data_IF_953005980739
#
_entry.id   IF_953005980739
#
_cell.length_a   1.000
_cell.length_b   1.000
_cell.length_c   1.000
_cell.angle_alpha   90.00
_cell.angle_beta   90.00
_cell.angle_gamma   90.00
#
_symmetry.space_group_name_H-M   'P 1'
#
loop_
_entity.id
_entity.type
_entity.pdbx_description
1 polymer ?
#
# COMPACT_ATOMS: atom_id res chain seq x y z
N UNK A 1 11.91 -17.33 10.02
CA UNK A 1 10.54 -16.44 9.78
C UNK A 1 9.43 -16.02 11.31
N UNK A 2 8.95 -17.44 12.26
CA UNK A 2 8.50 -17.66 13.58
C UNK A 2 8.62 -16.71 14.44
N UNK A 3 10.39 -16.96 14.77
CA UNK A 3 10.98 -15.58 15.59
C UNK A 3 10.67 -14.30 15.38
N UNK A 4 10.84 -13.93 14.10
CA UNK A 4 10.73 -12.35 13.66
C UNK A 4 9.19 -12.19 13.67
N UNK A 5 8.25 -13.24 13.38
CA UNK A 5 6.95 -12.09 13.43
C UNK A 5 6.41 -12.74 15.06
N UNK A 6 6.83 -13.46 15.93
CA UNK A 6 6.89 -13.20 17.39
C UNK A 6 7.06 -11.96 18.06
N UNK A 7 8.58 -10.96 18.08
CA UNK A 7 8.95 -10.35 17.70
C UNK A 7 8.62 -8.77 17.63
N UNK A 8 8.07 -8.77 16.01
CA UNK A 8 6.95 -7.99 15.49
C UNK A 8 5.64 -7.96 16.50
N UNK A 9 4.87 -8.77 16.54
CA UNK A 9 3.70 -8.71 17.46
C UNK A 9 4.58 -8.39 18.36
N UNK A 10 4.97 -8.35 19.56
CA UNK A 10 5.39 -8.38 20.71
C UNK A 10 5.66 -6.45 20.66
N UNK A 11 6.47 -5.95 19.78
CA UNK A 11 6.80 -4.60 19.57
C UNK A 11 5.51 -3.64 19.19
N UNK A 12 4.66 -3.95 18.71
CA UNK A 12 3.17 -3.29 18.09
C UNK A 12 3.97 -2.74 16.34
N UNK A 13 4.83 -3.43 16.21
CA UNK A 13 5.44 -3.25 14.95
C UNK A 13 4.44 -3.75 13.29
N UNK A 14 3.06 -4.54 13.37
CA UNK A 14 2.45 -5.07 12.65
C UNK A 14 1.22 -4.50 12.21
N UNK A 15 1.24 -3.09 12.69
CA UNK A 15 0.05 -1.94 12.74
C UNK A 15 -0.15 -1.57 11.28
N UNK A 16 0.40 -1.63 10.11
CA UNK A 16 0.12 -1.49 9.08
C UNK A 16 -0.95 -2.86 8.42
N UNK A 17 0.06 -3.86 9.08
CA UNK A 17 -0.16 -5.47 8.50
C UNK A 17 -1.63 -5.63 9.06
N UNK A 18 -1.91 -5.76 10.20
CA UNK A 18 -2.58 -5.80 10.72
C UNK A 18 -4.29 -5.16 10.54
N UNK A 19 -4.28 -3.52 10.22
CA UNK A 19 -4.79 -3.05 9.48
C UNK A 19 -5.44 -3.63 8.26
N UNK A 20 -4.67 -3.68 7.28
CA UNK A 20 -4.82 -4.25 6.04
C UNK A 20 -5.69 -5.69 6.26
N UNK A 21 -5.56 -6.59 7.22
CA UNK A 21 -5.98 -8.13 7.19
C UNK A 21 -7.11 -8.17 8.21
N UNK A 22 -7.51 -7.05 8.78
CA UNK A 22 -8.54 -6.65 9.64
C UNK A 22 -9.54 -6.07 8.20
N UNK A 23 -9.40 -5.06 7.34
CA UNK A 23 -9.96 -4.90 5.91
C UNK A 23 -10.19 -6.16 5.68
N UNK A 24 -9.40 -6.72 4.62
CA UNK A 24 -9.65 -7.84 3.74
C UNK A 24 -10.80 -8.92 4.15
N UNK A 25 -10.81 -8.86 5.87
CA UNK A 25 -11.75 -9.78 6.31
C UNK A 25 -13.10 -10.07 5.88
N UNK A 26 -13.92 -8.55 5.50
CA UNK A 26 -14.98 -8.23 5.51
C UNK A 26 -15.24 -8.08 4.22
N UNK A 27 -13.79 -8.11 2.98
CA UNK A 27 -14.17 -8.20 1.86
C UNK A 27 -14.64 -9.11 0.64
N UNK A 28 -15.41 -8.78 -0.04
CA UNK A 28 -15.63 -9.82 -1.08
C UNK A 28 -14.14 -10.17 -2.10
N UNK A 29 -13.54 -10.56 -1.86
CA UNK A 29 -12.36 -10.76 -2.48
C UNK A 29 -11.34 -12.26 -1.85
N UNK A 30 -11.08 -13.14 -2.35
CA UNK A 30 -10.12 -14.18 -2.17
C UNK A 30 -9.06 -13.62 -2.05
N UNK A 31 -8.46 -14.12 -0.90
CA UNK A 31 -7.35 -13.57 0.12
C UNK A 31 -6.40 -15.12 -0.08
N UNK A 32 -5.02 -15.17 -0.50
CA UNK A 32 -4.20 -16.18 -0.35
C UNK A 32 -3.11 -15.56 0.33
N UNK A 33 -2.07 -16.27 1.20
CA UNK A 33 -0.61 -15.65 2.04
C UNK A 33 0.07 -16.82 1.18
N UNK A 34 0.96 -15.70 0.09
CA UNK A 34 1.88 -16.58 -0.64
C UNK A 34 3.42 -16.05 0.21
N UNK A 35 4.30 -16.85 0.30
CA UNK A 35 5.79 -16.58 0.82
C UNK A 35 6.66 -16.16 -0.09
N UNK A 36 7.67 -15.28 -0.06
CA UNK A 36 8.65 -15.00 -1.25
C UNK A 36 9.65 -16.27 -1.39
N UNK A 37 9.83 -17.09 -0.87
CA UNK A 37 10.59 -18.32 -1.44
C UNK A 37 9.17 -19.52 -2.53
N UNK A 38 8.35 -19.30 -2.12
CA UNK A 38 6.96 -19.86 -2.98
C UNK A 38 7.01 -19.02 -4.58
N UNK A 39 7.49 -17.40 -4.18
CA UNK A 39 7.53 -16.72 -5.70
C UNK A 39 9.24 -16.93 -6.30
N UNK A 40 9.79 -17.40 -5.49
CA UNK A 40 11.24 -17.63 -6.02
C UNK A 40 11.36 -19.39 -6.98
N UNK A 41 10.49 -19.84 -5.56
CA UNK A 41 10.93 -21.74 -6.62
C UNK A 41 9.60 -21.92 -7.60
N UNK A 42 8.01 -21.09 -7.76
CA UNK A 42 6.92 -21.69 -8.30
C UNK A 42 6.48 -20.22 -9.53
N UNK A 43 7.19 -19.31 -8.81
CA UNK A 43 6.76 -18.27 -9.61
C UNK A 43 5.32 -17.65 -8.84
N UNK A 44 4.52 -16.02 -9.67
CA UNK A 44 3.71 -15.60 -8.67
C UNK A 44 1.98 -16.51 -9.77
N UNK A 45 1.50 -17.10 -9.01
CA UNK A 45 0.37 -17.63 -9.51
C UNK A 45 -0.90 -16.83 -10.55
N UNK A 46 -1.08 -17.84 -11.93
CA UNK A 46 -1.88 -16.78 -12.78
C UNK A 46 -2.78 -16.36 -12.33
N UNK A 47 -3.61 -16.73 -11.10
CA UNK A 47 -4.78 -16.35 -10.52
C UNK A 47 -4.77 -15.27 -9.73
N UNK A 48 -3.51 -15.10 -8.99
CA UNK A 48 -3.43 -13.57 -8.54
C UNK A 48 -3.41 -12.12 -9.40
N UNK A 49 -4.23 -11.58 -9.47
CA UNK A 49 -4.41 -9.90 -9.67
C UNK A 49 -3.93 -8.97 -9.03
N UNK A 50 -3.55 -9.50 -7.84
CA UNK A 50 -3.36 -8.48 -7.12
C UNK A 50 -2.11 -8.81 -6.00
N UNK A 51 -0.98 -8.33 -5.68
CA UNK A 51 -0.17 -8.33 -4.54
C UNK A 51 -0.04 -7.14 -3.51
N UNK A 52 -0.52 -7.63 -2.34
CA UNK A 52 -0.51 -6.46 -1.23
C UNK A 52 1.43 -6.75 -0.23
N UNK A 53 1.75 -6.05 -0.34
CA UNK A 53 3.34 -5.77 0.96
C UNK A 53 3.24 -4.77 1.58
N UNK A 54 2.90 -5.33 3.18
CA UNK A 54 2.82 -4.60 3.94
C UNK A 54 3.69 -4.62 5.41
N UNK A 55 4.00 -3.43 5.93
CA UNK A 55 4.75 -3.82 7.15
C UNK A 55 5.73 -2.81 6.93
N UNK A 56 6.70 -2.90 8.33
CA UNK A 56 7.64 -2.00 8.44
C UNK A 56 9.19 -2.66 7.94
N UNK A 57 9.99 -1.97 7.50
CA UNK A 57 11.62 -1.61 7.31
C UNK A 57 11.82 -3.34 8.24
N UNK A 58 12.86 -3.91 7.49
CA UNK A 58 13.54 -4.85 8.18
C UNK A 58 12.69 -6.51 8.76
N UNK A 59 11.35 -6.28 9.01
CA UNK A 59 10.53 -6.78 9.18
C UNK A 59 9.96 -8.31 8.83
N UNK A 60 10.13 -9.12 9.23
CA UNK A 60 9.48 -9.97 8.50
C UNK A 60 7.97 -10.03 7.49
N UNK A 61 7.30 -9.10 7.94
CA UNK A 61 5.92 -8.56 7.48
C UNK A 61 6.46 -7.94 5.64
N UNK A 62 7.33 -7.04 5.82
CA UNK A 62 7.19 -6.68 4.59
C UNK A 62 8.35 -7.36 3.59
N UNK A 63 8.93 -8.47 4.58
CA UNK A 63 10.24 -9.49 3.73
C UNK A 63 11.75 -8.91 4.17
N UNK A 64 11.88 -7.85 4.44
CA UNK A 64 13.41 -7.53 5.22
C UNK A 64 14.88 -7.75 4.48
N UNK A 65 15.44 -9.01 4.83
CA UNK A 65 16.68 -9.09 3.50
C UNK A 65 16.13 -10.08 2.19
N UNK A 66 14.92 -10.35 2.27
CA UNK A 66 14.40 -10.89 0.66
C UNK A 66 14.47 -9.98 -0.61
N UNK A 67 14.56 -8.94 0.06
CA UNK A 67 14.76 -7.16 -0.89
C UNK A 67 15.91 -7.39 -1.34
N UNK A 68 16.71 -7.76 -0.69
CA UNK A 68 18.06 -7.95 -1.52
C UNK A 68 18.12 -8.71 -2.52
N UNK A 69 17.42 -9.79 -2.46
CA UNK A 69 17.35 -11.06 -3.72
C UNK A 69 17.37 -10.12 -5.07
N UNK A 70 17.84 -10.16 -6.03
CA UNK A 70 17.69 -9.78 -7.59
C UNK A 70 16.48 -10.42 -8.37
N UNK A 71 16.63 -11.65 -7.96
CA UNK A 71 15.92 -12.51 -8.77
C UNK A 71 14.25 -11.92 -8.63
N UNK A 72 13.95 -12.09 -6.72
CA UNK A 72 12.44 -11.58 -6.43
C UNK A 72 12.45 -10.37 -6.97
N UNK A 73 13.19 -9.26 -7.14
CA UNK A 73 12.67 -8.31 -7.27
C UNK A 73 12.49 -8.17 -8.95
N UNK A 74 13.22 -8.90 -9.40
CA UNK A 74 13.19 -8.91 -11.27
C UNK A 74 11.51 -9.33 -11.12
N UNK A 75 11.66 -10.50 -10.46
CA UNK A 75 10.17 -11.67 -10.97
C UNK A 75 8.92 -10.75 -11.07
N UNK A 76 8.96 -10.31 -9.21
CA UNK A 76 7.41 -9.32 -8.82
C UNK A 76 7.85 -7.71 -9.88
N UNK A 77 8.71 -7.59 -10.11
CA UNK A 77 8.62 -6.22 -11.32
C UNK A 77 8.28 -6.51 -13.13
N UNK A 78 8.80 -7.26 -13.18
CA UNK A 78 8.28 -8.01 -14.22
C UNK A 78 6.57 -8.88 -14.27
N UNK A 79 6.18 -9.46 -13.36
CA UNK A 79 4.65 -9.39 -12.83
C UNK A 79 3.64 -8.13 -13.27
N UNK A 80 4.68 -7.19 -12.46
CA UNK A 80 3.34 -6.12 -12.41
C UNK A 80 3.48 -5.01 -13.79
N UNK A 81 4.47 -5.17 -14.57
CA UNK A 81 5.08 -4.95 -15.97
C UNK A 81 3.79 -5.39 -17.02
N UNK A 82 3.75 -6.78 -16.29
CA UNK A 82 2.75 -7.50 -17.43
C UNK A 82 1.43 -7.39 -16.99
N UNK A 83 0.59 -6.74 -16.03
CA UNK A 83 -0.47 -6.63 -15.82
C UNK A 83 -0.98 -6.70 -14.31
N UNK A 84 -0.22 -7.44 -13.49
CA UNK A 84 -0.52 -7.18 -12.43
C UNK A 84 -0.34 -6.17 -11.19
N UNK A 85 -1.27 -6.23 -10.39
CA UNK A 85 -1.86 -5.15 -9.84
C UNK A 85 -0.48 -5.01 -7.71
N UNK A 86 -0.05 -4.21 -7.69
CA UNK A 86 0.56 -3.98 -6.80
C UNK A 86 0.08 -2.80 -5.41
N UNK A 87 -0.21 -3.52 -4.33
CA UNK A 87 -0.07 -2.70 -3.61
C UNK A 87 0.34 -2.72 -2.56
N UNK A 88 1.60 -1.38 -2.18
CA UNK A 88 2.24 -1.19 -1.08
C UNK A 88 2.02 -0.48 0.33
N UNK A 89 2.24 -0.63 1.58
CA UNK A 89 1.54 -0.01 2.62
C UNK A 89 2.49 -0.40 3.93
N UNK A 90 2.81 1.31 4.64
CA UNK A 90 3.70 1.51 5.25
C UNK A 90 5.54 1.56 4.45
N UNK A 91 6.00 0.61 5.07
CA UNK A 91 7.35 0.49 4.47
C UNK A 91 8.04 -0.82 3.29
N UNK A 92 6.99 -1.00 2.34
CA UNK A 92 7.12 -1.80 1.51
C UNK A 92 8.35 -1.97 0.93
N UNK A 93 8.58 -3.24 0.58
CA UNK A 93 9.98 -3.60 -0.03
C UNK A 93 10.92 -2.78 0.34
N UNK A 94 11.26 -2.55 1.64
CA UNK A 94 12.26 -1.83 2.51
C UNK A 94 12.91 -2.60 2.43
N UNK A 95 14.35 -2.25 2.47
CA UNK A 95 15.95 -2.28 2.80
C UNK A 95 17.08 -1.42 2.10
N UNK A 96 17.17 -0.66 2.69
CA UNK A 96 18.46 0.04 2.57
C UNK A 96 19.82 -0.59 1.60
N UNK A 97 19.66 -0.71 0.20
CA UNK A 97 20.39 -1.33 -0.61
C UNK A 97 20.39 -0.73 -2.06
N UNK A 98 21.76 -0.81 -2.47
CA UNK A 98 22.10 -0.28 -3.73
C UNK A 98 21.40 1.36 -4.31
N UNK A 99 21.71 2.30 -3.06
CA UNK A 99 20.96 3.44 -2.82
C UNK A 99 19.61 3.60 -3.30
N UNK A 100 19.08 2.60 -2.87
CA UNK A 100 17.59 2.64 -2.70
C UNK A 100 16.52 2.40 -1.31
N UNK A 101 15.91 3.11 -1.06
CA UNK A 101 15.19 2.02 0.16
C UNK A 101 13.99 1.34 -0.17
N UNK A 102 12.94 1.76 -1.38
CA UNK A 102 12.11 1.08 -1.40
C UNK A 102 12.81 0.08 -3.07
N UNK A 103 12.94 -1.19 -2.58
CA UNK A 103 13.45 -2.00 -3.99
C UNK A 103 12.69 -2.10 -5.35
N UNK A 104 11.19 -1.76 -5.07
CA UNK A 104 10.13 -1.58 -6.31
C UNK A 104 9.77 -0.37 -5.88
N UNK A 105 10.71 0.85 -5.56
CA UNK A 105 10.41 2.37 -5.81
C UNK A 105 9.77 2.59 -7.38
N UNK A 106 10.60 2.46 -8.48
CA UNK A 106 10.30 2.27 -9.67
C UNK A 106 8.48 1.71 -10.37
N UNK A 107 8.11 0.95 -9.34
CA UNK A 107 6.88 0.33 -9.63
C UNK A 107 6.13 0.83 -8.71
N UNK A 108 6.42 1.10 -7.21
CA UNK A 108 5.75 2.03 -6.48
C UNK A 108 5.38 3.33 -6.75
N UNK A 109 6.30 4.59 -7.76
CA UNK A 109 6.37 5.71 -8.03
C UNK A 109 6.70 6.52 -7.02
N UNK A 110 7.27 6.12 -5.46
CA UNK A 110 7.40 6.29 -4.75
C UNK A 110 9.05 6.06 -3.95
N UNK A 111 9.54 6.83 -3.56
CA UNK A 111 11.17 6.56 -2.68
C UNK A 111 11.29 7.12 -1.43
N UNK A 112 11.75 6.72 -0.16
CA UNK A 112 11.60 7.13 0.77
C UNK A 112 13.35 8.03 0.61
N UNK A 113 13.71 9.23 1.09
CA UNK A 113 14.34 9.71 0.90
C UNK A 113 15.81 9.44 2.07
N UNK A 114 16.77 9.07 1.83
CA UNK A 114 17.76 9.01 2.97
C UNK A 114 18.57 9.89 3.03
N UNK A 115 18.81 10.77 4.01
CA UNK A 115 19.61 11.88 3.85
C UNK A 115 19.10 13.11 3.80
N UNK A 116 20.17 14.59 2.99
CA UNK A 116 19.29 15.16 2.34
C UNK A 116 18.37 15.68 1.77
N UNK A 117 17.16 16.03 1.98
CA UNK A 117 16.24 16.59 0.80
C UNK A 117 16.55 17.67 0.34
N UNK A 118 16.52 17.08 -0.91
CA UNK A 118 16.17 18.14 -2.72
C UNK A 118 14.78 18.07 -3.02
N UNK A 119 14.09 17.77 -2.24
CA UNK A 119 12.80 17.78 -2.55
C UNK A 119 12.10 18.91 -3.14
N UNK A 120 11.58 19.44 -4.27
CA UNK A 120 10.63 20.44 -4.10
C UNK A 120 9.02 20.18 -4.00
N UNK A 121 8.70 21.65 -3.57
CA UNK A 121 6.86 21.11 -3.69
C UNK A 121 6.38 20.20 -5.11
N UNK A 122 6.87 20.35 -6.03
CA UNK A 122 6.70 19.06 -7.57
C UNK A 122 6.19 17.84 -7.26
N UNK A 123 6.90 17.50 -6.06
CA UNK A 123 6.56 16.21 -6.13
C UNK A 123 5.49 15.73 -5.10
N UNK A 124 5.01 16.44 -4.48
CA UNK A 124 3.69 16.68 -3.65
C UNK A 124 2.89 17.28 -4.60
N UNK A 125 2.47 17.27 -5.65
CA UNK A 125 1.29 17.90 -6.91
C UNK A 125 0.30 16.72 -6.15
N UNK A 126 -0.75 17.22 -5.64
CA UNK A 126 -1.94 16.75 -5.53
C UNK A 126 -2.80 16.01 -6.69
N UNK A 127 -3.54 14.96 -6.86
CA UNK A 127 -4.44 14.67 -7.59
C UNK A 127 -5.48 14.06 -7.58
N UNK A 128 -6.42 14.67 -6.35
CA UNK A 128 -7.09 14.37 -5.70
C UNK A 128 -8.79 13.68 -6.29
N UNK A 129 -8.93 13.93 -7.59
CA UNK A 129 -9.55 13.46 -8.71
C UNK A 129 -8.92 11.96 -9.07
N UNK A 130 -9.35 10.80 -7.96
CA UNK A 130 -8.90 9.56 -8.47
C UNK A 130 -10.48 8.57 -7.58
N UNK A 131 -10.65 7.37 -8.95
CA UNK A 131 -10.77 6.64 -8.37
C UNK A 131 -10.94 5.69 -6.79
N UNK A 132 -9.65 5.76 -6.23
CA UNK A 132 -9.41 5.00 -5.21
C UNK A 132 -10.20 6.24 -3.69
N UNK A 133 -9.87 7.61 -4.51
CA UNK A 133 -10.44 8.41 -3.54
C UNK A 133 -11.41 9.50 -3.68
N UNK A 134 -12.49 9.34 -4.82
CA UNK A 134 -13.07 10.14 -5.09
C UNK A 134 -14.51 10.10 -4.07
N UNK A 135 -14.55 8.96 -3.41
CA UNK A 135 -15.92 8.67 -2.36
C UNK A 135 -15.43 9.86 -0.76
N UNK A 136 -14.43 9.81 -0.59
CA UNK A 136 -14.20 10.57 0.47
C UNK A 136 -13.62 11.57 0.27
N UNK A 137 -13.03 12.76 -1.01
CA UNK A 137 -12.88 13.70 -1.57
C UNK A 137 -12.00 14.56 -0.45
N UNK A 138 -11.93 15.74 -0.23
CA UNK A 138 -11.60 16.49 0.19
C UNK A 138 -11.09 15.84 2.36
N UNK A 139 -11.73 14.93 2.46
CA UNK A 139 -11.32 14.12 3.76
C UNK A 139 -9.76 13.82 4.23
N UNK A 140 -9.23 14.07 5.22
CA UNK A 140 -8.07 13.85 5.63
C UNK A 140 -8.33 12.04 5.92
N UNK A 141 -7.38 11.18 5.54
CA UNK A 141 -7.48 9.76 5.55
C UNK A 141 -6.45 10.00 6.86
N UNK A 142 -7.14 9.16 7.47
CA UNK A 142 -6.24 8.57 9.00
C UNK A 142 -5.16 7.48 8.55
N UNK A 143 -3.69 7.95 7.69
CA UNK A 143 -2.84 6.67 7.92
C UNK A 143 -2.08 5.94 9.09
N UNK A 144 -2.85 6.52 9.86
CA UNK A 144 -2.07 6.29 11.36
C UNK A 144 -0.76 6.85 11.64
N UNK A 145 -0.45 6.05 12.63
CA UNK A 145 0.76 6.46 13.09
C UNK A 145 2.39 5.90 12.42
N UNK A 146 1.67 5.00 11.81
CA UNK A 146 3.23 3.92 10.64
C UNK A 146 4.27 5.02 9.99
N UNK A 147 4.00 6.32 9.92
CA UNK A 147 4.78 7.04 9.30
C UNK A 147 6.14 7.69 10.67
N UNK A 148 5.51 7.72 11.81
CA UNK A 148 6.16 7.77 13.46
C UNK A 148 7.41 6.60 13.59
N UNK A 149 7.13 6.01 12.63
CA UNK A 149 7.96 4.43 12.51
C UNK A 149 9.00 4.24 13.53
N UNK A 150 9.52 3.51 13.22
CA UNK A 150 10.80 2.44 14.17
C UNK A 150 11.76 3.52 14.63
N UNK A 151 12.18 4.41 14.27
CA UNK A 151 13.08 5.58 14.13
C UNK A 151 13.09 6.50 14.72
N UNK A 152 12.12 6.41 16.33
CA UNK A 152 12.33 7.23 17.40
C UNK A 152 12.06 8.72 16.75
N UNK A 153 10.92 9.14 17.84
CA UNK A 153 10.75 10.67 18.34
C UNK A 153 11.73 11.40 17.27
N UNK A 154 10.71 12.09 15.66
CA UNK A 154 11.21 12.98 15.37
C UNK A 154 11.52 13.40 13.74
N UNK A 155 12.33 11.84 13.56
CA UNK A 155 12.76 11.71 12.13
C UNK A 155 11.42 11.39 10.94
N UNK A 156 10.91 12.38 10.51
CA UNK A 156 9.84 12.58 9.81
C UNK A 156 10.25 11.69 8.18
N UNK A 157 10.67 10.58 7.92
CA UNK A 157 11.43 10.39 6.75
C UNK A 157 9.97 10.36 5.56
N UNK A 158 10.71 11.55 4.45
CA UNK A 158 9.72 12.00 3.65
C UNK A 158 9.53 10.92 3.05
N UNK A 159 8.49 10.51 2.43
CA UNK A 159 8.39 9.32 1.34
C UNK A 159 7.86 10.55 -0.08
N UNK A 160 8.93 10.39 -0.68
CA UNK A 160 8.52 11.06 -2.01
C UNK A 160 7.95 10.71 -3.84
N UNK A 161 7.42 11.27 -4.06
CA UNK A 161 7.00 10.93 -5.71
C UNK A 161 8.40 11.09 -6.55
N UNK A 162 8.83 9.79 -6.81
CA UNK A 162 9.70 9.54 -7.93
C UNK A 162 8.95 10.18 -8.99
N UNK A 163 9.47 10.61 -9.80
CA UNK A 163 9.38 11.62 -11.13
C UNK A 163 9.46 10.08 -12.45
N UNK A 164 9.18 9.61 -12.30
CA UNK A 164 8.74 8.58 -13.24
C UNK A 164 7.91 8.75 -14.43
N UNK A 165 6.95 10.08 -14.43
CA UNK A 165 6.25 10.39 -15.49
C UNK A 165 4.74 10.02 -14.92
N UNK A 166 4.50 9.03 -14.69
CA UNK A 166 3.38 8.29 -14.34
C UNK A 166 2.79 8.25 -12.59
N UNK A 167 3.46 8.83 -11.71
CA UNK A 167 2.75 8.70 -10.47
C UNK A 167 2.32 10.04 -10.12
N UNK A 168 1.40 9.66 -9.44
CA UNK A 168 0.04 10.41 -9.01
C UNK A 168 0.60 10.10 -7.46
N UNK A 169 0.39 11.65 -7.02
CA UNK A 169 -0.09 11.66 -5.30
C UNK A 169 -1.34 12.25 -5.13
N UNK A 170 -2.08 11.29 -4.48
CA UNK A 170 -3.43 11.89 -4.00
C UNK A 170 -3.91 12.11 -2.64
N UNK A 171 -2.89 12.05 -1.78
CA UNK A 171 -3.28 12.59 -0.75
C UNK A 171 -1.55 12.90 0.06
N UNK A 172 -1.70 13.68 1.05
CA UNK A 172 -0.65 14.26 1.81
C UNK A 172 -0.95 13.90 3.51
N UNK A 173 0.27 13.79 4.09
CA UNK A 173 0.05 15.13 5.29
C UNK A 173 0.27 16.39 4.97
N UNK A 174 0.41 17.07 7.01
CA UNK A 174 0.31 18.34 6.83
C UNK A 174 1.86 18.66 6.36
N UNK A 175 2.20 18.05 6.31
CA UNK A 175 4.06 18.48 5.97
C UNK A 175 4.34 18.16 4.51
N UNK A 176 3.06 18.07 3.77
CA UNK A 176 3.32 17.36 2.48
C UNK A 176 4.06 16.04 2.06
N UNK A 177 4.19 15.39 3.15
CA UNK A 177 4.85 14.06 2.66
C UNK A 177 3.86 12.98 1.79
N UNK A 178 4.05 12.71 1.24
CA UNK A 178 3.17 11.58 0.07
C UNK A 178 2.88 10.47 1.16
N UNK A 179 1.27 10.77 1.54
CA UNK A 179 0.43 9.54 2.51
C UNK A 179 -0.40 8.06 1.25
N UNK A 180 -0.53 8.80 0.32
CA UNK A 180 -0.98 7.90 -0.36
C UNK A 180 -0.60 8.20 -2.30
N UNK A 181 -0.69 7.34 -2.95
CA UNK A 181 0.22 7.36 -4.41
C UNK A 181 -0.07 6.21 -5.22
N UNK A 182 -0.32 6.79 -6.21
CA UNK A 182 -0.55 5.50 -7.50
C UNK A 182 0.39 5.85 -8.51
N UNK A 183 0.92 4.28 -9.15
CA UNK A 183 1.17 4.61 -10.51
C UNK A 183 1.72 3.71 -11.30
N UNK A 184 1.40 3.70 -12.62
CA UNK A 184 1.86 2.86 -13.76
C UNK A 184 2.91 2.16 -14.18
N UNK A 185 3.10 0.71 -14.29
CA UNK A 185 4.38 0.51 -14.80
C UNK A 185 4.20 -0.98 -15.66
N UNK A 186 4.62 0.03 -16.80
CA UNK A 186 3.77 -1.03 -17.90
C UNK A 186 2.39 -1.60 -18.23
N UNK A 187 1.99 -2.52 -18.10
CA UNK A 187 0.85 -2.72 -17.89
C UNK A 187 -0.11 -2.78 -16.89
N UNK A 188 0.63 -2.89 -15.61
CA UNK A 188 0.21 -3.51 -14.01
C UNK A 188 0.06 -1.77 -13.88
N UNK A 189 -0.39 -1.63 -12.65
CA UNK A 189 -0.85 -0.40 -11.33
C UNK A 189 -0.43 -0.90 -10.13
N UNK A 190 0.26 0.36 -9.35
CA UNK A 190 0.66 0.26 -8.14
C UNK A 190 0.26 0.90 -7.43
N UNK A 191 -0.28 0.80 -5.94
CA UNK A 191 -0.73 1.95 -4.84
C UNK A 191 0.38 2.15 -4.14
N UNK A 192 0.24 2.90 -3.82
CA UNK A 192 1.15 3.14 -1.75
C UNK A 192 0.55 4.00 -1.06
N UNK A 193 0.46 3.21 -0.33
CA UNK A 193 -0.15 4.03 1.61
C UNK A 193 0.71 3.99 2.41
N UNK A 194 0.89 5.19 3.11
CA UNK A 194 2.14 4.96 4.02
C UNK A 194 1.74 4.43 5.27
N UNK A 195 0.84 4.04 5.69
CA UNK A 195 0.12 3.26 6.59
C UNK A 195 -1.43 3.03 6.36
N UNK A 196 -1.77 1.79 7.68
CA UNK A 196 -3.33 1.46 7.11
C UNK A 196 -4.04 1.05 8.51
N UNK A 197 -4.24 1.59 9.31
CA UNK A 197 -5.13 1.16 10.74
C UNK A 197 -6.62 0.82 10.21
N UNK A 198 -6.96 0.06 10.54
CA UNK A 198 -8.47 -0.63 10.23
C UNK A 198 -9.44 1.08 10.64
N UNK A 199 -10.22 1.53 9.94
CA UNK A 199 -11.71 2.05 9.72
C UNK A 199 -12.49 2.07 8.52
N UNK A 200 -13.35 2.28 8.55
CA UNK A 200 -14.65 1.75 7.62
C UNK A 200 -14.24 2.48 6.20
N UNK A 201 -13.62 4.22 6.61
CA UNK A 201 -12.71 4.66 5.30
C UNK A 201 -12.04 3.82 4.60
N UNK A 202 -10.45 3.40 5.10
CA UNK A 202 -9.87 2.58 4.82
C UNK A 202 -10.17 1.09 3.67
N UNK A 203 -10.98 0.70 4.89
CA UNK A 203 -11.78 -0.79 3.82
C UNK A 203 -12.52 0.07 2.62
N UNK A 204 -13.30 0.84 2.55
CA UNK A 204 -13.43 1.16 1.36
C UNK A 204 -12.35 1.68 0.51
N UNK A 205 -11.57 2.45 0.89
CA UNK A 205 -10.25 3.13 0.37
C UNK A 205 -9.19 1.46 -0.34
N UNK A 206 -9.26 0.72 0.55
CA UNK A 206 -8.46 -0.25 -0.03
C UNK A 206 -9.39 -1.10 -0.99
N UNK A 207 -10.33 -1.37 -0.65
CA UNK A 207 -11.26 -2.22 -1.97
C UNK A 207 -11.16 -1.82 -3.17
N UNK A 208 -11.67 -0.40 -2.87
CA UNK A 208 -10.77 0.75 -4.16
C UNK A 208 -9.58 0.45 -5.03
N UNK A 209 -8.57 0.29 -3.88
CA UNK A 209 -7.13 0.07 -4.60
C UNK A 209 -6.60 -1.06 -5.43
N UNK A 210 -7.58 -2.05 -4.34
CA UNK A 210 -7.31 -3.58 -5.11
C UNK A 210 -7.89 -3.77 -6.34
N UNK A 211 -9.42 -3.00 -6.61
CA UNK A 211 -9.72 -2.93 -7.87
C UNK A 211 -9.36 -2.24 -8.74
N UNK A 212 -8.57 -1.21 -8.46
CA UNK A 212 -7.91 -0.40 -9.60
C UNK A 212 -6.30 -0.90 -9.96
N UNK A 213 -6.02 -1.49 -9.14
CA UNK A 213 -4.70 -2.28 -9.32
C UNK A 213 -5.06 -3.22 -10.05
N UNK A 214 -5.87 -3.99 -10.11
CA UNK A 214 -6.36 -5.56 -10.72
C UNK A 214 -7.12 -5.23 -12.33
N UNK A 215 -7.11 -3.69 -12.70
CA UNK A 215 -7.79 -3.26 -13.50
C UNK A 215 -9.32 -3.14 -13.74
N UNK A 216 -9.96 -3.60 -12.85
CA UNK A 216 -11.19 -4.01 -12.52
C UNK A 216 -12.21 -2.91 -12.03
N UNK A 217 -11.87 -2.03 -11.93
CA UNK A 217 -13.31 -0.93 -12.10
C UNK A 217 -14.79 -1.01 -12.73
N UNK A 218 -14.38 -1.53 -13.48
CA UNK A 218 -15.63 -1.17 -13.96
C UNK A 218 -16.38 -2.38 -13.49
N UNK A 219 -16.20 -3.62 -12.88
CA UNK A 219 -17.06 -4.83 -12.16
C UNK A 219 -16.51 -4.26 -10.61
N UNK A 220 -16.39 -3.30 -10.10
CA UNK A 220 -16.74 -2.45 -8.54
C UNK A 220 -18.33 -2.32 -8.86
N UNK A 221 -19.50 -3.20 -8.27
CA UNK A 221 -21.01 -2.60 -8.20
C UNK A 221 -20.95 -2.27 -7.18
N UNK A 222 -21.56 -0.79 -7.61
CA UNK A 222 -21.85 0.38 -6.71
C UNK A 222 -23.46 -0.18 -6.33
N UNK A 223 -23.59 -0.82 -4.57
CA UNK A 223 -25.00 -0.73 -3.78
C UNK A 223 -24.94 0.61 -3.22
N UNK A 224 -26.44 1.14 -3.63
CA UNK A 224 -27.04 1.84 -2.86
C UNK A 224 -27.69 1.25 -1.95
N UNK A 225 -27.68 1.45 -0.73
CA UNK A 225 -29.05 1.08 0.26
C UNK A 225 -29.78 2.36 0.24
N UNK A 226 -30.68 2.11 -0.56
CA UNK A 226 -31.99 2.85 -0.45
C UNK A 226 -33.09 2.54 0.39
N UNK A 227 -33.51 3.61 1.18
CA UNK A 227 -34.02 3.37 2.10
C UNK A 227 -33.70 2.56 3.76
N UNK A 228 -32.27 2.57 4.12
CA UNK A 228 -32.82 2.89 5.57
C UNK A 228 -33.75 3.65 5.55
N UNK A 229 -35.35 3.12 5.21
CA UNK A 229 -35.94 3.65 5.83
C UNK A 229 -36.57 3.31 7.51
N UNK A 230 -37.60 4.04 7.77
CA UNK A 230 -37.79 3.99 8.96
C UNK A 230 -38.14 3.04 9.83
N UNK A 231 -38.01 1.61 8.98
CA UNK A 231 -38.45 0.16 9.45
C UNK A 231 -37.15 -0.43 9.38
N UNK A 232 -36.46 -0.25 8.83
CA UNK A 232 -35.04 -0.64 9.42
C UNK A 232 -34.36 0.01 10.06
N UNK A 233 -34.91 0.84 10.83
CA UNK A 233 -34.67 2.08 11.76
C UNK A 233 -35.09 1.63 13.13
N UNK A 234 -36.55 1.02 13.08
CA UNK A 234 -36.93 0.64 14.14
C UNK A 234 -36.76 -1.02 14.28
N UNK A 235 -36.06 -1.70 13.54
CA UNK A 235 -35.55 -3.47 14.26
C UNK A 235 -33.65 -2.50 15.30
N UNK A 236 -33.74 -1.66 15.10
CA UNK A 236 -32.34 -1.32 15.86
C UNK A 236 -32.45 -0.39 17.37
N UNK A 237 -33.71 0.00 17.34
CA UNK A 237 -33.98 0.18 18.91
C UNK A 237 -34.14 -1.05 19.93
#
# INVERSE_FOLDING_TARGET
QTQQVAHALWYKEIYSYAGIIECLSGMPVEVEFISFDDILENGIPEDIGVIINAGDAYTAWSGGEYWKNPKLVSMIRKWVHNGGGFIGVGEPTAIHYENKFFQLADVLGVDKEVGFSLSTRKYNELNPHHFITEEIGEKAIDFGEGMKGVYGKGDSYQVLRMDFGNCHCLKNNFRGDTTCAVNTYGKGRSVYFAGFPYTPENCRILLRAIYWAASKEDEMKKFYVTNIDTECAAFLE
#
